data_IF_108428297548
#
_entry.id   IF_108428297548
#
_cell.length_a   1.000
_cell.length_b   1.000
_cell.length_c   1.000
_cell.angle_alpha   90.00
_cell.angle_beta   90.00
_cell.angle_gamma   90.00
#
_symmetry.space_group_name_H-M   'P 1'
#
loop_
_entity.id
_entity.type
_entity.pdbx_description
1 polymer ?
#
# COMPACT_ATOMS: atom_id res chain seq x y z
N UNK A 1 35.54 7.21 -4.26
CA UNK A 1 33.79 7.18 -5.07
C UNK A 1 33.09 6.32 -4.69
N UNK A 2 32.79 6.10 -3.44
CA UNK A 2 32.14 4.99 -2.67
C UNK A 2 30.73 5.53 -2.29
N UNK A 3 30.29 6.54 -1.71
CA UNK A 3 29.01 7.11 -2.02
C UNK A 3 27.67 6.75 -2.45
N UNK A 4 27.71 6.78 -4.11
CA UNK A 4 26.70 6.20 -4.77
C UNK A 4 26.50 4.28 -4.89
N UNK A 5 26.92 4.08 -4.61
CA UNK A 5 27.01 2.19 -4.62
C UNK A 5 26.27 2.22 -3.27
N UNK A 6 26.94 2.76 -1.70
CA UNK A 6 26.41 3.09 -0.83
C UNK A 6 24.51 3.43 -0.40
N UNK A 7 24.46 4.02 -1.60
CA UNK A 7 23.01 4.90 -1.86
C UNK A 7 22.12 3.86 -2.69
N UNK A 8 22.53 3.19 -3.57
CA UNK A 8 21.64 2.20 -4.32
C UNK A 8 21.14 1.32 -3.46
N UNK A 9 22.41 0.39 -2.57
CA UNK A 9 21.68 -0.46 -1.74
C UNK A 9 20.79 -0.27 -0.75
N UNK A 10 21.07 0.94 -0.66
CA UNK A 10 19.92 1.73 0.79
C UNK A 10 18.55 2.30 0.07
N UNK A 11 19.01 2.88 -1.33
CA UNK A 11 17.31 2.61 -2.18
C UNK A 11 16.83 1.44 -2.72
N UNK A 12 17.25 0.53 -2.75
CA UNK A 12 16.88 -1.23 -3.29
C UNK A 12 16.39 -1.62 -1.53
N UNK A 13 16.57 -1.31 -0.71
CA UNK A 13 16.41 -1.89 0.43
C UNK A 13 15.09 -1.08 1.38
N UNK A 14 15.16 0.06 0.73
CA UNK A 14 13.91 0.88 1.28
C UNK A 14 12.47 0.92 0.74
N UNK A 15 12.90 0.36 -1.11
CA UNK A 15 11.74 -0.20 -2.15
C UNK A 15 11.59 -0.98 -1.85
N UNK A 16 12.12 -2.27 -1.31
CA UNK A 16 11.88 -3.54 -0.90
C UNK A 16 11.10 -3.19 0.93
N UNK A 17 11.31 -2.50 1.41
CA UNK A 17 10.42 -2.19 2.94
C UNK A 17 9.42 -1.50 2.41
N UNK A 18 9.37 -0.71 1.50
CA UNK A 18 8.19 0.02 1.30
C UNK A 18 7.07 -1.33 0.35
N UNK A 19 7.07 -1.67 0.03
CA UNK A 19 6.40 -2.86 -0.79
C UNK A 19 6.26 -4.34 0.28
N UNK A 20 6.99 -4.33 1.26
CA UNK A 20 6.64 -5.38 2.47
C UNK A 20 5.48 -4.49 3.16
N UNK A 21 5.96 -3.39 3.49
CA UNK A 21 4.42 -2.51 4.41
C UNK A 21 3.36 -2.11 3.60
N UNK A 22 3.60 -1.97 2.23
CA UNK A 22 2.10 -2.05 1.43
C UNK A 22 1.80 -3.45 1.53
N UNK A 23 2.23 -4.38 1.26
CA UNK A 23 1.57 -6.20 1.38
C UNK A 23 0.49 -6.21 3.25
N UNK A 24 1.64 -5.75 3.71
CA UNK A 24 1.17 -5.98 5.38
C UNK A 24 -0.66 -4.76 5.56
N UNK A 25 -0.18 -3.75 5.43
CA UNK A 25 -1.68 -2.32 5.30
C UNK A 25 -2.71 -3.03 4.22
N UNK A 26 -2.39 -3.58 3.53
CA UNK A 26 -2.89 -4.27 2.19
C UNK A 26 -3.76 -5.53 3.20
N UNK A 27 -3.20 -6.49 3.27
CA UNK A 27 -3.60 -7.43 4.36
C UNK A 27 -4.29 -6.83 5.78
N UNK A 28 -4.30 -6.09 6.62
CA UNK A 28 -4.38 -5.59 7.47
C UNK A 28 -5.79 -4.87 7.21
N UNK A 29 -5.93 -3.81 6.68
CA UNK A 29 -7.09 -3.39 5.67
C UNK A 29 -8.24 -4.59 4.84
N UNK A 30 -8.01 -5.47 4.25
CA UNK A 30 -8.90 -6.36 3.66
C UNK A 30 -9.41 -7.18 4.94
N UNK A 31 -8.57 -7.74 6.30
CA UNK A 31 -9.30 -8.01 7.24
C UNK A 31 -10.28 -7.68 8.21
N UNK A 32 -9.55 -6.01 8.05
CA UNK A 32 -10.86 -4.89 9.37
C UNK A 32 -12.12 -4.95 7.62
N UNK A 33 -11.79 -5.07 6.50
CA UNK A 33 -13.02 -5.43 5.84
C UNK A 33 -14.14 -5.85 5.75
N UNK A 34 -13.48 -7.33 6.27
CA UNK A 34 -14.37 -8.91 6.62
C UNK A 34 -14.88 -8.66 7.61
N UNK A 35 -14.16 -7.84 8.83
CA UNK A 35 -14.46 -7.93 10.20
C UNK A 35 -15.93 -6.96 10.04
N UNK A 36 -15.80 -5.84 9.60
CA UNK A 36 -16.80 -4.85 9.19
C UNK A 36 -18.40 -5.65 8.52
N UNK A 37 -17.84 -6.44 7.50
CA UNK A 37 -18.81 -6.65 6.70
C UNK A 37 -19.39 -8.00 7.27
N UNK A 38 -18.75 -8.66 8.02
CA UNK A 38 -19.48 -9.82 8.89
C UNK A 38 -20.17 -9.18 10.47
N UNK A 39 -19.94 -8.19 10.90
CA UNK A 39 -20.51 -7.54 11.63
C UNK A 39 -22.38 -6.99 11.32
N UNK A 40 -21.80 -6.32 10.27
CA UNK A 40 -23.45 -5.91 9.55
C UNK A 40 -24.08 -6.92 9.15
N UNK A 41 -23.65 -8.11 8.35
CA UNK A 41 -23.86 -9.35 8.03
C UNK A 41 -24.53 -9.69 9.39
N UNK A 42 -24.23 -9.94 10.78
CA UNK A 42 -24.69 -11.00 11.79
C UNK A 42 -26.16 -10.11 12.56
N UNK A 43 -26.43 -9.11 11.89
CA UNK A 43 -27.42 -8.06 12.40
C UNK A 43 -27.16 -7.03 13.26
N UNK A 44 -26.19 -6.59 13.35
CA UNK A 44 -25.67 -5.85 14.37
C UNK A 44 -26.46 -4.47 14.53
N UNK A 45 -26.49 -4.09 12.58
CA UNK A 45 -27.52 -3.26 12.57
C UNK A 45 -28.88 -3.09 11.98
N UNK A 46 -29.52 -3.43 13.45
CA UNK A 46 -31.29 -3.62 13.80
C UNK A 46 -31.81 -2.23 13.71
N UNK A 47 -32.24 -1.99 12.28
CA UNK A 47 -33.38 -1.64 12.16
C UNK A 47 -33.80 0.18 12.12
N UNK A 48 -32.36 1.30 12.74
CA UNK A 48 -32.39 2.51 12.85
C UNK A 48 -30.94 3.38 12.78
N UNK A 49 -29.84 2.28 12.99
CA UNK A 49 -28.74 2.91 12.77
C UNK A 49 -28.03 2.43 11.65
N UNK A 50 -28.78 1.61 10.82
CA UNK A 50 -28.06 1.10 9.43
C UNK A 50 -28.01 1.79 8.63
N UNK A 51 -28.60 2.57 7.88
CA UNK A 51 -28.10 3.14 7.07
C UNK A 51 -26.78 4.22 7.11
N UNK A 52 -26.66 4.85 7.67
CA UNK A 52 -25.56 5.92 8.37
C UNK A 52 -23.98 5.02 8.72
N UNK A 53 -24.58 3.67 9.24
CA UNK A 53 -23.28 2.85 9.32
C UNK A 53 -22.93 2.20 8.15
N UNK A 54 -23.77 1.71 7.31
CA UNK A 54 -23.36 1.29 5.92
C UNK A 54 -22.96 1.96 5.24
N UNK A 55 -23.58 3.51 5.09
CA UNK A 55 -22.43 4.25 3.96
C UNK A 55 -21.15 4.68 4.94
N UNK A 56 -20.68 4.50 6.23
CA UNK A 56 -19.37 4.54 7.08
C UNK A 56 -18.66 3.42 6.50
N UNK A 57 -19.44 2.14 6.47
CA UNK A 57 -18.59 1.47 5.77
C UNK A 57 -18.39 1.00 4.47
N UNK A 58 -19.10 1.61 3.92
CA UNK A 58 -18.59 2.09 2.17
C UNK A 58 -17.90 2.61 2.14
N UNK A 59 -17.21 4.14 2.80
CA UNK A 59 -16.68 5.21 3.21
C UNK A 59 -15.49 4.54 3.39
N UNK A 60 -14.96 3.56 4.58
CA UNK A 60 -13.84 2.64 4.60
C UNK A 60 -13.74 2.07 3.32
N UNK A 61 -14.62 1.53 3.26
CA UNK A 61 -13.94 0.74 1.93
C UNK A 61 -13.30 1.14 0.86
N UNK A 62 -14.06 2.38 0.25
CA UNK A 62 -13.10 3.03 -0.23
C UNK A 62 -12.03 3.78 -0.10
N UNK A 63 -11.96 4.17 0.95
CA UNK A 63 -10.49 5.06 1.76
C UNK A 63 -9.35 3.94 1.37
N UNK A 64 -10.22 2.54 1.91
CA UNK A 64 -9.32 1.80 2.28
C UNK A 64 -8.49 1.35 0.77
N UNK A 65 -9.13 1.13 0.14
CA UNK A 65 -8.89 1.03 -1.53
C UNK A 65 -7.82 2.03 -2.06
N UNK A 66 -8.15 3.35 -1.94
CA UNK A 66 -7.38 4.67 -2.41
C UNK A 66 -6.28 4.52 -1.78
N UNK A 67 -6.42 4.19 -0.19
CA UNK A 67 -4.93 4.05 0.00
C UNK A 67 -4.09 2.39 -0.12
N UNK A 68 -4.60 1.95 -0.62
CA UNK A 68 -3.77 0.56 -0.77
C UNK A 68 -3.16 1.01 -2.58
N UNK A 69 -3.98 1.59 -2.89
CA UNK A 69 -3.74 1.92 -4.38
C UNK A 69 -2.36 3.10 -4.40
N UNK A 70 -2.69 3.96 -3.78
CA UNK A 70 -1.68 4.95 -3.22
C UNK A 70 -0.69 4.34 -3.58
N UNK A 71 -0.34 3.56 -2.18
CA UNK A 71 0.72 2.93 -1.49
C UNK A 71 1.67 2.14 -2.70
N UNK A 72 0.24 1.55 -3.61
CA UNK A 72 1.41 0.51 -4.53
C UNK A 72 1.66 1.40 -5.99
N UNK A 73 1.20 2.65 -6.13
CA UNK A 73 1.58 3.39 -6.82
C UNK A 73 3.20 3.98 -6.56
N UNK A 74 3.38 4.62 -5.05
CA UNK A 74 4.38 4.96 -4.67
C UNK A 74 5.45 3.85 -4.51
N UNK A 75 4.95 2.45 -3.99
CA UNK A 75 6.45 1.46 -4.22
C UNK A 75 6.74 1.13 -5.47
N UNK A 76 6.16 1.31 -7.25
CA UNK A 76 6.21 1.33 -7.74
C UNK A 76 7.42 2.45 -8.65
N UNK A 77 6.82 3.39 -8.55
CA UNK A 77 8.14 4.61 -8.69
C UNK A 77 8.85 4.59 -7.93
N UNK A 78 8.65 4.30 -7.03
CA UNK A 78 10.18 4.28 -6.37
C UNK A 78 11.11 2.74 -7.12
N UNK A 79 10.15 1.76 -7.27
CA UNK A 79 11.56 0.56 -7.90
C UNK A 79 11.72 1.05 -9.37
N UNK A 80 11.13 1.95 -9.97
CA UNK A 80 11.13 2.08 -11.25
C UNK A 80 12.34 3.47 -11.31
N UNK A 81 12.66 4.21 -10.55
CA UNK A 81 13.61 5.13 -10.14
C UNK A 81 14.37 4.05 -9.74
N UNK A 82 14.35 3.44 -8.73
CA UNK A 82 16.02 2.31 -8.48
C UNK A 82 16.25 1.87 -10.08
N UNK A 83 15.76 1.16 -10.81
CA UNK A 83 15.96 0.67 -12.20
C UNK A 83 16.47 1.37 -12.86
N UNK A 84 15.69 2.57 -13.17
CA UNK A 84 15.95 3.64 -13.87
C UNK A 84 17.64 4.12 -13.74
N UNK A 85 18.22 4.19 -12.41
CA UNK A 85 19.10 4.92 -12.19
C UNK A 85 20.55 3.50 -12.09
N UNK A 86 20.03 2.71 -11.66
CA UNK A 86 20.79 1.02 -12.72
C UNK A 86 21.21 0.97 -13.74
N UNK A 87 20.44 1.50 -14.05
CA UNK A 87 21.06 0.71 -15.91
C UNK A 87 21.38 2.18 -16.74
N UNK A 88 21.16 3.58 -15.95
CA UNK A 88 22.38 4.57 -16.38
C UNK A 88 23.42 4.41 -16.07
N UNK A 89 24.04 4.05 -14.96
CA UNK A 89 25.12 3.85 -14.48
C UNK A 89 25.73 2.61 -14.78
N UNK A 90 25.30 1.59 -15.72
CA UNK A 90 25.64 0.37 -16.28
C UNK A 90 26.27 0.63 -17.20
N UNK A 91 25.23 1.92 -18.62
CA UNK A 91 25.80 2.42 -19.49
C UNK A 91 26.72 3.40 -19.55
N UNK A 92 27.26 4.12 -18.06
CA UNK A 92 27.97 4.82 -18.22
C UNK A 92 29.59 4.28 -17.46
N UNK A 93 29.58 3.58 -16.93
CA UNK A 93 30.55 2.55 -16.30
C UNK A 93 31.31 1.29 -17.55
N UNK A 94 30.89 1.07 -18.92
CA UNK A 94 30.63 0.25 -20.00
C UNK A 94 31.66 1.19 -20.88
#
# INVERSE_FOLDING_TARGET
MANITLDYESMRSEATALRNSEEQIKSELTALKGRVTNLVSSGFVTERSSGAFDQRVDDFKRASDATISALSDLASQLEQIVQTFADTDTATAG
#
